data_IF_667023685618
#
_entry.id   IF_667023685618
#
_cell.length_a   1.000
_cell.length_b   1.000
_cell.length_c   1.000
_cell.angle_alpha   90.00
_cell.angle_beta   90.00
_cell.angle_gamma   90.00
#
_symmetry.space_group_name_H-M   'P 1'
#
loop_
_entity.id
_entity.type
_entity.pdbx_description
1 polymer ?
#
# COMPACT_ATOMS: atom_id res chain seq x y z
N UNK A 1 -13.88 -23.75 -14.98
CA UNK A 1 -13.04 -22.97 -14.67
C UNK A 1 -13.46 -21.93 -13.79
N UNK A 2 -12.51 -22.08 -12.66
CA UNK A 2 -12.75 -21.69 -11.21
C UNK A 2 -12.55 -20.06 -11.18
N UNK A 3 -13.79 -19.42 -11.18
CA UNK A 3 -14.03 -17.64 -10.72
C UNK A 3 -13.48 -18.18 -8.99
N UNK A 4 -12.58 -17.78 -8.59
CA UNK A 4 -12.28 -17.76 -7.21
C UNK A 4 -13.65 -16.33 -6.83
N UNK A 5 -14.36 -16.70 -5.97
CA UNK A 5 -15.12 -15.59 -5.70
C UNK A 5 -14.70 -14.80 -4.26
N UNK A 6 -14.36 -13.68 -4.08
CA UNK A 6 -14.19 -13.13 -2.93
C UNK A 6 -15.06 -13.87 -2.26
N UNK A 7 -14.93 -14.06 -1.24
CA UNK A 7 -15.61 -14.92 -0.81
C UNK A 7 -16.48 -13.63 0.67
N UNK A 8 -17.72 -13.59 1.16
CA UNK A 8 -18.22 -12.47 2.20
C UNK A 8 -17.25 -12.03 2.76
N UNK A 9 -16.47 -12.68 3.66
CA UNK A 9 -15.42 -12.64 4.50
C UNK A 9 -13.89 -11.85 4.13
N UNK A 10 -13.66 -11.91 2.81
CA UNK A 10 -12.33 -11.31 2.21
C UNK A 10 -12.39 -9.73 1.93
N UNK A 11 -11.58 -9.11 3.16
CA UNK A 11 -12.12 -7.42 3.21
C UNK A 11 -11.54 -7.16 1.60
N UNK A 12 -12.59 -6.74 1.34
CA UNK A 12 -13.08 -5.80 0.07
C UNK A 12 -10.93 -5.00 -0.27
N UNK A 13 -10.74 -5.47 -1.47
CA UNK A 13 -9.58 -4.23 -1.81
C UNK A 13 -9.76 -2.75 -1.29
N UNK A 14 -9.11 -1.47 -1.18
CA UNK A 14 -9.15 -0.44 -1.40
C UNK A 14 -8.22 0.20 -2.17
N UNK A 15 -8.62 0.93 -2.77
CA UNK A 15 -7.40 2.13 -3.67
C UNK A 15 -7.57 3.24 -2.75
N UNK A 16 -6.38 3.36 -2.22
CA UNK A 16 -5.50 4.39 -1.23
C UNK A 16 -4.89 5.12 -2.51
N UNK A 17 -5.05 6.92 -3.05
CA UNK A 17 -4.55 7.43 -3.51
C UNK A 17 -4.07 8.79 -2.52
N UNK A 18 -2.43 8.11 -2.58
CA UNK A 18 -1.42 9.05 -1.80
C UNK A 18 -1.22 10.46 -2.08
N UNK A 19 -1.28 11.91 -1.91
CA UNK A 19 -0.81 13.23 -2.64
C UNK A 19 0.31 13.10 -1.62
N UNK A 20 1.44 13.84 -2.25
CA UNK A 20 2.15 14.30 -1.05
C UNK A 20 1.80 15.66 -1.09
N UNK A 21 1.93 16.12 0.47
CA UNK A 21 1.65 17.62 0.56
C UNK A 21 3.01 18.59 0.91
N UNK A 22 2.67 19.71 0.70
CA UNK A 22 4.05 20.57 0.43
C UNK A 22 5.19 20.77 1.80
N UNK A 23 3.84 20.39 2.81
CA UNK A 23 4.23 21.05 4.48
C UNK A 23 4.94 19.58 4.99
N UNK A 24 4.75 18.22 4.36
CA UNK A 24 4.94 17.21 5.02
C UNK A 24 5.80 16.13 4.36
N UNK A 25 6.99 15.60 5.14
CA UNK A 25 8.35 14.76 4.58
C UNK A 25 7.93 13.21 4.74
N UNK A 26 7.22 12.89 2.99
CA UNK A 26 7.30 11.84 2.50
C UNK A 26 5.20 11.14 2.77
N UNK A 27 4.95 10.29 2.81
CA UNK A 27 3.52 9.74 2.95
C UNK A 27 3.03 9.61 4.19
N UNK A 28 3.96 9.64 5.26
CA UNK A 28 3.23 9.70 7.00
C UNK A 28 2.73 7.84 7.01
N UNK A 29 3.54 6.66 6.59
CA UNK A 29 3.50 5.59 6.55
C UNK A 29 4.76 4.64 6.67
N UNK A 30 4.53 3.37 7.43
CA UNK A 30 5.73 2.47 7.30
C UNK A 30 5.42 1.93 6.52
N UNK A 31 6.30 0.75 5.55
CA UNK A 31 6.52 -0.29 4.95
C UNK A 31 7.42 -1.81 5.39
N UNK A 32 6.52 -2.40 5.83
CA UNK A 32 7.58 -3.64 5.97
C UNK A 32 6.93 -4.91 5.45
N UNK A 33 8.13 -5.85 5.48
CA UNK A 33 7.80 -7.59 4.76
C UNK A 33 7.79 -8.06 6.34
N UNK A 34 6.44 -8.91 6.75
CA UNK A 34 7.02 -10.01 7.96
C UNK A 34 7.85 -11.44 7.19
N UNK A 35 8.82 -11.83 8.54
CA UNK A 35 9.66 -12.82 7.74
C UNK A 35 8.94 -14.22 7.59
N UNK A 36 7.80 -14.63 7.86
CA UNK A 36 6.45 -15.30 8.55
C UNK A 36 5.74 -15.47 7.27
N UNK A 37 5.41 -13.82 6.86
CA UNK A 37 4.08 -14.03 5.56
C UNK A 37 4.69 -13.40 4.47
N UNK A 38 4.52 -13.42 3.31
CA UNK A 38 4.94 -13.20 1.50
C UNK A 38 3.93 -12.13 1.71
N UNK A 39 4.47 -11.18 1.22
CA UNK A 39 3.74 -10.14 1.07
C UNK A 39 4.57 -8.55 1.35
N UNK A 40 4.15 -7.18 1.34
CA UNK A 40 4.34 -6.05 1.82
C UNK A 40 3.00 -5.62 2.56
N UNK A 41 3.32 -5.06 3.56
CA UNK A 41 2.15 -4.28 4.89
C UNK A 41 2.53 -3.05 5.43
N UNK A 42 1.68 -2.36 5.82
CA UNK A 42 1.47 -1.30 5.85
C UNK A 42 1.50 -1.35 7.51
N UNK A 43 2.51 -0.45 7.89
CA UNK A 43 3.08 -0.90 9.74
C UNK A 43 2.51 0.28 10.13
N UNK A 44 3.05 1.15 10.96
CA UNK A 44 2.34 2.57 11.45
C UNK A 44 1.82 3.70 10.31
N UNK A 45 0.95 4.25 10.91
CA UNK A 45 0.25 5.21 9.88
C UNK A 45 0.31 6.45 10.69
N UNK A 46 1.23 7.60 10.24
CA UNK A 46 1.25 8.41 11.38
C UNK A 46 -0.06 9.66 11.25
N UNK A 47 -0.55 10.16 12.23
CA UNK A 47 -1.19 11.14 12.55
C UNK A 47 -1.84 12.38 11.43
N UNK A 48 -2.37 12.92 10.94
CA UNK A 48 -2.44 14.15 10.03
C UNK A 48 -1.78 13.73 8.73
N UNK A 49 -1.95 12.63 8.29
CA UNK A 49 -0.74 12.67 7.21
C UNK A 49 -1.10 12.29 5.82
N UNK A 50 -0.61 12.14 4.53
CA UNK A 50 -1.09 11.94 3.34
C UNK A 50 -2.10 10.55 3.42
N UNK A 51 -0.96 9.37 4.09
CA UNK A 51 -1.57 7.74 3.88
C UNK A 51 -3.11 7.74 4.93
N UNK A 52 -3.03 8.43 5.79
CA UNK A 52 -4.39 8.29 7.21
C UNK A 52 -5.53 9.04 6.10
N UNK A 53 -5.27 10.26 5.66
CA UNK A 53 -6.73 11.01 4.65
C UNK A 53 -6.82 9.81 3.24
N UNK A 54 -5.60 9.51 2.85
CA UNK A 54 -6.16 8.42 1.70
C UNK A 54 -6.82 7.10 2.31
N UNK A 55 -6.71 6.79 3.55
CA UNK A 55 -7.43 5.66 4.21
C UNK A 55 -6.89 4.62 4.64
N UNK A 56 -5.17 4.88 4.57
CA UNK A 56 -4.68 3.78 4.44
C UNK A 56 -4.71 3.17 5.75
N UNK A 57 -4.53 2.00 6.08
CA UNK A 57 -4.74 1.44 7.66
C UNK A 57 -3.30 0.82 7.98
N UNK A 58 -3.29 0.65 9.32
CA UNK A 58 -2.12 -0.36 9.97
C UNK A 58 -2.15 -1.54 9.59
N UNK A 59 -2.02 -3.13 9.31
CA UNK A 59 -2.32 -3.99 9.34
C UNK A 59 -2.67 -4.12 7.56
N UNK A 60 -2.99 -3.32 6.58
CA UNK A 60 -3.26 -3.63 5.50
C UNK A 60 -2.16 -4.22 4.46
N UNK A 61 -2.64 -5.03 3.59
CA UNK A 61 -1.92 -5.97 2.71
C UNK A 61 -1.78 -5.03 1.23
N UNK A 62 -0.65 -5.10 1.15
CA UNK A 62 -0.44 -4.33 -0.28
C UNK A 62 -0.62 -5.32 -1.32
N UNK A 63 -1.51 -5.41 -2.64
CA UNK A 63 -1.13 -6.41 -3.53
C UNK A 63 -1.36 -5.21 -5.07
N UNK A 64 -1.14 -3.98 -5.15
CA UNK A 64 -1.07 -3.37 -6.20
C UNK A 64 -0.12 -2.21 -6.09
N UNK A 65 0.61 -1.37 -6.71
CA UNK A 65 0.97 0.09 -6.66
C UNK A 65 1.49 0.52 -7.79
N UNK A 66 0.29 1.83 -8.14
CA UNK A 66 0.28 2.27 -9.18
C UNK A 66 -0.50 1.70 -10.40
N UNK A 67 -1.36 0.87 -9.71
CA UNK A 67 -2.50 -0.29 -10.60
C UNK A 67 -1.55 -1.08 -11.29
N UNK A 68 -0.70 -2.05 -10.53
CA UNK A 68 0.49 -2.70 -10.81
C UNK A 68 0.31 -3.89 -9.88
N UNK A 69 0.03 -5.00 -10.30
CA UNK A 69 0.25 -6.30 -9.38
C UNK A 69 2.09 -6.51 -8.67
N UNK A 70 1.77 -6.72 -7.09
CA UNK A 70 3.45 -7.08 -6.96
C UNK A 70 3.37 -8.26 -6.27
N UNK A 71 2.69 -9.07 -6.71
CA UNK A 71 2.98 -10.67 -6.42
C UNK A 71 3.90 -11.18 -5.95
N UNK A 72 4.95 -10.69 -7.34
CA UNK A 72 6.56 -11.34 -7.34
C UNK A 72 7.22 -10.53 -7.40
N UNK A 73 6.84 -9.33 -6.23
CA UNK A 73 8.02 -8.53 -5.57
C UNK A 73 8.84 -8.49 -4.99
N UNK A 74 9.89 -7.77 -4.62
CA UNK A 74 10.51 -8.00 -3.34
C UNK A 74 10.42 -6.72 -2.56
N UNK A 75 10.44 -6.21 -1.35
CA UNK A 75 10.52 -5.67 -1.15
C UNK A 75 11.21 -4.03 -1.64
N UNK A 76 12.50 -4.11 -1.70
CA UNK A 76 12.74 -2.76 -2.83
C UNK A 76 12.42 -2.45 -3.78
N UNK A 77 11.75 -3.33 -4.60
CA UNK A 77 10.91 -3.04 -5.60
C UNK A 77 9.70 -2.80 -5.60
N UNK A 78 9.15 -3.24 -4.75
CA UNK A 78 7.62 -2.13 -4.16
C UNK A 78 7.92 -0.61 -3.85
N UNK A 79 9.21 -0.43 -3.15
CA UNK A 79 9.25 1.04 -2.50
C UNK A 79 10.11 1.77 -4.07
N UNK A 80 10.69 0.84 -4.46
CA UNK A 80 11.10 1.55 -5.53
C UNK A 80 9.60 2.21 -7.01
N UNK A 81 8.32 1.24 -6.87
CA UNK A 81 7.26 1.61 -7.45
C UNK A 81 6.12 2.66 -6.85
N UNK A 82 6.76 2.62 -5.73
CA UNK A 82 5.67 3.58 -4.67
C UNK A 82 6.45 5.23 -5.04
N UNK A 83 8.21 5.12 -5.48
CA UNK A 83 8.27 6.44 -5.63
C UNK A 83 8.99 6.27 -7.32
N UNK A 84 8.32 5.69 -8.02
CA UNK A 84 8.26 5.57 -9.58
C UNK A 84 7.54 6.85 -9.85
N UNK A 85 6.60 7.17 -9.40
CA UNK A 85 5.72 8.79 -9.80
C UNK A 85 5.59 9.91 -8.52
N UNK A 86 6.55 11.10 -8.77
CA UNK A 86 6.54 11.82 -8.14
C UNK A 86 5.78 12.37 -7.81
N UNK A 87 5.49 13.14 -6.33
CA UNK A 87 4.70 13.44 -5.43
C UNK A 87 3.02 12.36 -5.62
N UNK A 88 3.17 11.57 -5.90
CA UNK A 88 2.04 10.76 -5.53
C UNK A 88 2.29 8.98 -5.69
N UNK A 89 1.48 8.42 -5.19
CA UNK A 89 1.49 6.62 -5.38
C UNK A 89 -0.16 6.03 -5.23
N UNK A 90 -0.55 5.05 -5.74
CA UNK A 90 -1.68 4.45 -5.25
C UNK A 90 -1.11 2.97 -4.88
N UNK A 91 -1.90 2.66 -4.05
CA UNK A 91 -1.97 1.86 -3.28
C UNK A 91 -3.32 0.90 -2.95
#
# INVERSE_FOLDING_TARGET
>A
MSSRGITPESPCPRLCHLVKWPDFDGYGFNLHAEKAKSGQYIGKVDDDSPAQLAGLREGDRIIEVNLVNIANENHRQVVERIKSIPNETKL
#
